data_IF_058198686424
#
_entry.id   IF_058198686424
#
_cell.length_a   1.000
_cell.length_b   1.000
_cell.length_c   1.000
_cell.angle_alpha   90.00
_cell.angle_beta   90.00
_cell.angle_gamma   90.00
#
_symmetry.space_group_name_H-M   'P 1'
#
loop_
_entity.id
_entity.type
_entity.pdbx_description
1 polymer ?
#
# COMPACT_ATOMS: atom_id res chain seq x y z
N UNK A 1 13.44 7.01 -1.78
CA UNK A 1 13.70 6.64 -0.60
C UNK A 1 13.65 4.99 -0.14
N UNK A 2 12.08 4.68 -0.56
CA UNK A 2 11.80 3.28 0.32
C UNK A 2 12.24 2.50 -0.99
N UNK A 3 12.50 2.66 -2.29
CA UNK A 3 13.04 2.01 -3.59
C UNK A 3 14.51 1.30 -2.92
N UNK A 4 15.13 2.81 -2.44
CA UNK A 4 16.66 2.81 -2.24
C UNK A 4 16.87 1.33 -0.88
N UNK A 5 16.26 1.72 -0.01
CA UNK A 5 15.52 0.80 0.88
C UNK A 5 15.56 -0.80 0.81
N UNK A 6 14.64 -0.55 0.44
CA UNK A 6 13.95 -2.03 -0.79
C UNK A 6 15.07 -2.53 -1.94
N UNK A 7 16.14 -1.52 -2.08
CA UNK A 7 17.55 -2.23 -2.79
C UNK A 7 18.58 -2.80 -1.88
N UNK A 8 18.74 -2.26 -0.95
CA UNK A 8 19.07 -2.35 0.13
C UNK A 8 19.37 -3.84 0.50
N UNK A 9 18.04 -3.94 1.30
CA UNK A 9 17.28 -5.52 1.81
C UNK A 9 17.48 -6.63 0.56
N UNK A 10 17.36 -6.26 -0.52
CA UNK A 10 17.44 -7.07 -1.74
C UNK A 10 19.06 -7.64 -1.73
N UNK A 11 19.78 -6.62 -1.63
CA UNK A 11 21.21 -6.46 -2.06
C UNK A 11 22.08 -7.76 -0.36
N UNK A 12 21.27 -7.74 0.49
CA UNK A 12 21.37 -8.47 1.51
C UNK A 12 20.67 -9.92 1.56
N UNK A 13 19.83 -10.06 0.56
CA UNK A 13 19.03 -11.40 0.52
C UNK A 13 18.00 -11.85 1.20
N UNK A 14 17.39 -10.03 2.17
CA UNK A 14 16.36 -10.25 3.08
C UNK A 14 15.35 -10.23 2.64
N UNK A 15 14.76 -9.79 1.44
CA UNK A 15 13.34 -9.99 0.97
C UNK A 15 13.22 -11.80 0.78
N UNK A 16 14.10 -12.56 0.51
CA UNK A 16 13.67 -13.79 0.37
C UNK A 16 13.25 -14.56 2.15
N UNK A 17 13.85 -14.08 2.71
CA UNK A 17 13.75 -14.35 4.28
C UNK A 17 12.48 -13.77 4.85
N UNK A 18 11.73 -12.87 4.69
CA UNK A 18 10.67 -12.14 5.02
C UNK A 18 9.84 -11.55 3.98
N UNK A 19 8.85 -11.57 4.56
CA UNK A 19 7.77 -10.89 3.67
C UNK A 19 7.85 -9.00 4.03
N UNK A 20 7.87 -8.41 3.47
CA UNK A 20 7.49 -6.80 2.97
C UNK A 20 6.52 -6.08 2.56
N UNK A 21 5.93 -5.90 3.92
CA UNK A 21 4.39 -4.74 3.60
C UNK A 21 4.64 -3.75 3.91
N UNK A 22 4.50 -2.82 2.74
CA UNK A 22 4.22 -1.79 3.01
C UNK A 22 2.99 -0.53 3.48
N UNK A 23 3.52 -0.21 4.81
CA UNK A 23 2.21 0.38 5.15
C UNK A 23 1.38 1.77 4.30
N UNK A 24 0.11 1.62 4.06
CA UNK A 24 -0.37 2.79 3.07
C UNK A 24 -2.08 3.61 3.95
N UNK A 25 -2.00 5.35 3.59
CA UNK A 25 -3.01 5.10 4.06
C UNK A 25 -3.51 6.59 3.45
N UNK A 26 -4.76 6.95 3.52
CA UNK A 26 -5.49 8.21 2.92
C UNK A 26 -5.25 9.49 3.96
N UNK A 27 -4.84 10.36 2.95
CA UNK A 27 -4.74 11.93 3.93
C UNK A 27 -5.78 12.41 3.83
N UNK A 28 -6.51 13.10 4.83
CA UNK A 28 -7.82 13.26 4.83
C UNK A 28 -7.91 15.08 4.31
N UNK A 29 -6.50 15.65 4.56
CA UNK A 29 -6.23 17.17 4.12
C UNK A 29 -4.75 17.17 4.08
N UNK A 30 -4.72 18.63 3.71
CA UNK A 30 -2.96 19.57 3.83
C UNK A 30 -2.99 19.50 5.66
N UNK A 31 -3.61 19.79 6.57
CA UNK A 31 -3.41 20.20 7.79
C UNK A 31 -3.08 18.53 8.28
N UNK A 32 -3.84 17.40 8.03
CA UNK A 32 -2.75 16.20 8.56
C UNK A 32 -1.87 15.93 8.22
N UNK A 33 -1.43 16.72 6.29
CA UNK A 33 -0.26 15.85 6.23
C UNK A 33 0.83 17.08 6.92
N UNK A 34 0.68 17.94 6.70
CA UNK A 34 1.44 19.30 7.54
C UNK A 34 1.45 18.72 8.88
N UNK A 35 0.67 18.11 9.38
CA UNK A 35 0.68 17.93 10.77
C UNK A 35 1.56 16.35 10.92
N UNK A 36 1.43 15.47 9.74
CA UNK A 36 2.25 14.06 10.15
C UNK A 36 3.67 14.55 9.54
N UNK A 37 3.97 15.68 9.03
CA UNK A 37 4.79 16.31 8.71
C UNK A 37 6.13 16.83 9.80
N UNK A 38 5.33 17.48 10.61
CA UNK A 38 5.61 17.91 11.58
C UNK A 38 5.58 17.92 13.28
N UNK A 39 5.23 17.02 13.18
CA UNK A 39 4.56 16.15 14.73
C UNK A 39 4.72 14.89 14.62
N UNK A 40 5.31 14.13 13.74
CA UNK A 40 5.36 12.41 13.59
C UNK A 40 6.93 12.12 13.20
N UNK A 41 7.72 11.91 14.17
CA UNK A 41 9.21 11.75 14.11
C UNK A 41 9.71 10.45 12.94
N UNK A 42 10.55 10.98 11.84
CA UNK A 42 10.31 9.93 10.91
C UNK A 42 9.72 9.94 9.58
N UNK A 43 8.65 10.81 9.89
CA UNK A 43 7.58 10.87 8.89
C UNK A 43 7.68 12.24 7.33
N UNK A 44 8.24 12.08 6.51
CA UNK A 44 8.36 12.96 5.20
C UNK A 44 7.31 13.05 4.68
N UNK A 45 6.57 14.18 4.44
CA UNK A 45 5.77 14.40 3.41
C UNK A 45 6.17 15.03 2.54
N UNK A 46 6.24 15.10 1.18
CA UNK A 46 7.09 15.85 0.35
C UNK A 46 5.94 17.12 -0.10
N UNK A 47 7.10 18.46 -0.76
CA UNK A 47 5.92 19.47 -0.43
C UNK A 47 4.28 19.70 -1.23
N UNK A 48 5.51 18.74 -2.73
CA UNK A 48 4.34 18.54 -3.43
C UNK A 48 2.83 17.72 -3.45
N UNK A 49 2.65 16.85 -2.31
CA UNK A 49 2.02 16.42 -1.99
C UNK A 49 0.60 17.43 -0.99
N UNK A 50 1.77 18.06 -0.25
CA UNK A 50 0.69 19.05 0.60
C UNK A 50 0.12 20.17 -0.12
N UNK A 51 0.71 20.37 -0.77
CA UNK A 51 0.28 21.94 -2.01
C UNK A 51 -0.79 21.14 -3.03
N UNK A 52 -0.63 20.02 -3.15
CA UNK A 52 -1.97 19.52 -4.09
C UNK A 52 -2.97 18.72 -3.12
N UNK A 53 -3.22 18.35 -2.45
CA UNK A 53 -3.79 18.43 -0.96
C UNK A 53 -4.63 19.71 -0.48
N UNK A 54 -3.70 21.00 -0.68
CA UNK A 54 -4.05 22.57 -0.27
C UNK A 54 -5.03 23.29 -1.80
N UNK A 55 -4.31 23.08 -2.56
CA UNK A 55 -5.21 23.42 -3.94
C UNK A 55 -6.52 23.02 -4.10
N UNK A 56 -6.61 21.63 -3.88
CA UNK A 56 -7.95 20.83 -4.27
C UNK A 56 -9.11 21.41 -2.93
N UNK A 57 -10.04 21.92 -3.63
CA UNK A 57 -11.62 22.46 -2.50
C UNK A 57 -11.88 21.42 -1.42
N UNK A 58 -12.24 21.93 -0.78
CA UNK A 58 -12.55 21.41 0.91
C UNK A 58 -13.62 20.22 0.66
N UNK A 59 -14.45 20.58 -0.16
CA UNK A 59 -15.58 18.98 -0.26
C UNK A 59 -14.56 17.84 -1.35
N UNK A 60 -13.78 18.23 -1.92
CA UNK A 60 -12.45 16.80 -2.59
C UNK A 60 -11.50 16.57 -2.16
N UNK A 61 -10.98 16.70 -0.65
CA UNK A 61 -9.92 16.96 0.12
C UNK A 61 -10.06 15.05 -0.10
N UNK A 62 -11.14 14.74 0.53
CA UNK A 62 -10.67 13.29 0.74
C UNK A 62 -10.47 12.15 -0.05
N UNK A 63 -10.90 12.90 -1.19
CA UNK A 63 -11.36 11.96 -2.59
C UNK A 63 -9.76 12.14 -2.72
N UNK A 64 -9.01 13.47 -2.91
CA UNK A 64 -8.01 13.33 -3.68
C UNK A 64 -6.65 12.79 -2.61
N UNK A 65 -7.14 12.94 -1.33
CA UNK A 65 -6.55 11.76 -0.42
C UNK A 65 -6.64 10.47 -0.73
N UNK A 66 -7.71 9.96 -1.20
CA UNK A 66 -7.65 8.41 -1.44
C UNK A 66 -6.77 7.93 -2.54
N UNK A 67 -7.11 9.02 -3.79
CA UNK A 67 -6.28 9.03 -4.61
C UNK A 67 -4.63 9.27 -4.65
N UNK A 68 -4.15 9.99 -3.95
CA UNK A 68 -3.09 9.98 -3.42
C UNK A 68 -2.36 8.40 -2.82
N UNK A 69 -3.40 8.15 -2.16
CA UNK A 69 -3.04 6.66 -1.31
C UNK A 69 -2.96 5.03 -2.68
N UNK A 70 -4.23 5.55 -3.76
CA UNK A 70 -4.02 4.92 -4.55
C UNK A 70 -2.57 4.42 -5.49
N UNK A 71 -2.24 6.16 -6.15
CA UNK A 71 -0.99 6.42 -6.73
C UNK A 71 -0.20 5.42 -5.91
N UNK A 72 0.26 5.62 -4.53
CA UNK A 72 1.00 5.65 -3.82
C UNK A 72 1.43 3.76 -3.93
N UNK A 73 0.12 2.92 -3.47
CA UNK A 73 0.08 1.73 -3.81
C UNK A 73 0.53 1.41 -5.53
N UNK A 74 0.09 1.58 -6.41
CA UNK A 74 0.54 1.60 -7.23
C UNK A 74 1.98 1.46 -8.02
N UNK A 75 2.89 2.62 -7.16
CA UNK A 75 4.16 2.88 -7.41
C UNK A 75 4.58 1.58 -6.09
N UNK A 76 4.35 1.16 -5.44
CA UNK A 76 5.06 0.24 -4.03
C UNK A 76 4.84 -1.14 -4.86
N UNK A 77 4.00 -1.56 -5.38
CA UNK A 77 3.45 -2.89 -5.99
C UNK A 77 4.58 -3.46 -7.05
N UNK A 78 5.44 -2.07 -7.64
CA UNK A 78 6.05 -2.21 -8.97
C UNK A 78 7.90 -2.62 -7.96
N UNK A 79 7.71 -2.47 -6.71
CA UNK A 79 9.08 -2.74 -5.91
C UNK A 79 9.06 -4.25 -5.72
N UNK A 80 10.46 -4.61 -6.28
CA UNK A 80 10.84 -5.82 -6.05
C UNK A 80 10.93 -6.11 -4.60
N UNK A 81 10.52 -7.17 -4.39
CA UNK A 81 10.91 -7.68 -2.66
C UNK A 81 9.44 -7.31 -1.85
N UNK A 82 8.79 -6.00 -2.12
CA UNK A 82 7.08 -6.27 -1.46
C UNK A 82 6.31 -6.97 -1.65
N UNK A 83 5.90 -7.57 -0.71
CA UNK A 83 4.95 -8.46 -0.76
C UNK A 83 2.85 -8.33 -0.64
N UNK A 84 3.46 -6.93 -0.36
CA UNK A 84 1.84 -6.27 -0.19
C UNK A 84 1.56 -4.99 0.63
N UNK A 85 0.59 -4.84 0.57
CA UNK A 85 0.43 -3.22 1.46
C UNK A 85 -0.47 -4.02 3.17
N UNK A 86 -0.42 -3.18 3.44
CA UNK A 86 -1.28 -2.73 4.55
C UNK A 86 -2.07 -1.70 4.99
N UNK A 87 -3.34 -1.62 4.40
CA UNK A 87 -4.10 -0.50 3.99
C UNK A 87 -4.49 0.14 6.42
N UNK A 88 -4.00 1.42 6.05
CA UNK A 88 -4.25 2.24 7.52
C UNK A 88 -5.69 3.10 6.85
N UNK A 89 -6.62 3.11 7.47
CA UNK A 89 -7.97 3.98 6.98
C UNK A 89 -8.67 4.74 8.63
N UNK A 90 -7.88 5.13 9.30
CA UNK A 90 -8.42 5.24 10.73
C UNK A 90 -8.95 6.74 10.34
N UNK A 91 -10.44 6.47 10.77
CA UNK A 91 -11.54 7.21 10.59
C UNK A 91 -12.33 7.74 8.99
N UNK A 92 -12.10 6.69 8.45
CA UNK A 92 -12.39 6.71 7.23
C UNK A 92 -12.14 4.55 6.32
N UNK A 93 -12.45 4.12 7.18
CA UNK A 93 -12.91 2.69 7.46
C UNK A 93 -13.62 2.55 5.50
N UNK A 94 -14.86 3.11 5.69
CA UNK A 94 -15.47 3.07 4.63
C UNK A 94 -14.80 3.68 2.96
N UNK A 95 -13.37 3.88 3.13
CA UNK A 95 -12.59 3.83 1.89
C UNK A 95 -11.88 3.38 1.24
N UNK A 96 -11.97 1.92 2.43
CA UNK A 96 -10.63 0.91 2.26
C UNK A 96 -11.10 0.44 1.24
N UNK A 97 -12.77 -0.27 0.99
CA UNK A 97 -13.04 -1.02 -0.29
C UNK A 97 -12.89 -0.51 -1.63
N UNK A 98 -13.09 1.03 -2.20
CA UNK A 98 -12.69 1.82 -2.97
C UNK A 98 -10.76 1.73 -3.13
N UNK A 99 -10.42 1.98 -1.90
CA UNK A 99 -8.56 2.01 -2.52
C UNK A 99 -8.66 0.48 -3.11
N UNK A 100 -9.01 -0.46 -2.27
CA UNK A 100 -8.44 -1.53 -2.54
C UNK A 100 -8.64 -2.13 -4.49
N UNK A 101 -9.97 -1.49 -4.85
CA UNK A 101 -10.43 -1.53 -6.49
C UNK A 101 -9.90 -0.70 -6.94
N UNK A 102 -9.82 0.40 -6.86
CA UNK A 102 -8.84 1.32 -7.85
C UNK A 102 -7.26 1.32 -7.75
N UNK A 103 -6.73 0.78 -7.17
CA UNK A 103 -5.31 0.28 -6.81
C UNK A 103 -5.43 -0.68 -7.70
N UNK A 104 -6.20 -1.40 -8.25
CA UNK A 104 -5.86 -2.73 -9.03
C UNK A 104 -5.44 -3.98 -8.13
N UNK A 105 -6.12 -4.21 -6.94
CA UNK A 105 -6.04 -5.34 -6.47
C UNK A 105 -6.69 -6.28 -5.96
N UNK A 106 -7.97 -6.29 -6.87
CA UNK A 106 -8.72 -7.09 -7.21
C UNK A 106 -8.75 -7.63 -8.83
N UNK A 107 -9.31 -8.67 -8.67
CA UNK A 107 -9.08 -10.17 -8.40
C UNK A 107 -7.95 -9.99 -7.02
N UNK A 108 -7.74 -10.93 -5.92
CA UNK A 108 -7.01 -11.08 -5.33
C UNK A 108 -5.49 -11.01 -6.21
N UNK A 109 -4.31 -10.54 -6.04
CA UNK A 109 -3.20 -10.39 -6.74
C UNK A 109 -2.82 -12.23 -6.23
N UNK A 110 -2.37 -13.01 -7.54
CA UNK A 110 -1.25 -13.61 -6.87
C UNK A 110 -0.14 -13.68 -6.43
N UNK A 111 0.57 -14.29 -5.62
CA UNK A 111 1.64 -14.50 -5.09
C UNK A 111 2.66 -15.58 -5.66
N UNK A 112 3.65 -15.62 -6.41
CA UNK A 112 4.09 -16.43 -6.65
C UNK A 112 5.17 -16.96 -5.97
N UNK A 113 4.96 -18.20 -5.62
CA UNK A 113 5.39 -19.12 -4.71
C UNK A 113 4.72 -19.42 -3.72
N UNK A 114 4.05 -19.02 -3.25
CA UNK A 114 3.01 -19.21 -1.98
C UNK A 114 1.96 -19.35 -3.08
N UNK A 115 1.05 -19.29 -3.63
CA UNK A 115 -0.20 -19.48 -3.88
C UNK A 115 -0.13 -20.58 -4.77
N UNK A 116 1.12 -21.04 -5.57
CA UNK A 116 1.11 -22.30 -5.80
C UNK A 116 1.54 -23.58 -5.27
N UNK A 117 1.99 -23.19 -4.09
CA UNK A 117 1.24 -24.10 -2.54
C UNK A 117 0.26 -24.47 -2.03
N UNK A 118 -0.29 -23.33 -2.22
CA UNK A 118 -1.88 -23.20 -1.76
C UNK A 118 -2.76 -23.96 -2.78
N UNK A 119 -2.54 -23.62 -4.42
CA UNK A 119 -3.07 -24.34 -5.23
C UNK A 119 -3.08 -25.60 -5.23
N UNK A 120 -2.44 -26.31 -4.81
CA UNK A 120 -1.64 -27.37 -5.33
C UNK A 120 -1.87 -28.38 -3.92
N UNK A 121 -1.96 -27.67 -2.54
CA UNK A 121 -2.94 -28.28 -1.41
C UNK A 121 -4.42 -28.27 -1.42
N UNK A 122 -4.90 -27.01 -2.31
CA UNK A 122 -6.56 -27.03 -2.24
C UNK A 122 -7.01 -28.46 -3.36
N UNK A 123 -5.83 -28.26 -4.41
CA UNK A 123 -5.71 -29.54 -5.54
C UNK A 123 -6.15 -30.94 -4.95
N UNK A 124 -5.28 -31.14 -3.53
CA UNK A 124 -4.93 -32.11 -3.17
C UNK A 124 -5.85 -32.65 -2.25
N UNK A 125 -6.93 -31.72 -1.49
CA UNK A 125 -8.05 -31.81 -0.71
C UNK A 125 -8.86 -32.17 -1.55
N UNK A 126 -9.17 -31.76 -2.87
CA UNK A 126 -10.48 -31.86 -3.65
C UNK A 126 -10.27 -33.39 -4.72
N UNK A 127 -8.95 -33.99 -4.23
CA UNK A 127 -8.66 -35.23 -4.47
C UNK A 127 -9.16 -36.09 -3.55
N UNK A 128 -9.06 -36.07 -2.28
CA UNK A 128 -9.38 -36.80 -0.94
C UNK A 128 -10.67 -37.44 -0.73
N UNK A 129 -11.80 -35.98 -1.58
CA UNK A 129 -13.07 -36.16 -0.46
C UNK A 129 -13.78 -36.48 -1.66
N UNK A 130 -12.99 -37.39 -2.86
CA UNK A 130 -13.77 -37.87 -4.32
C UNK A 130 -13.71 -39.30 -4.12
#
# INVERSE_FOLDING_TARGET
RFKTFMNQARDMGLHEKAFYLVGVGPLRSEKTAEFMRSKVPGVHIPDEIVERLRKTPKAKKREEGKKICVEIIQQVREIEGVSGVHVMAYRQEELVAEIIEEAGLLPRPMQVGFDSGQEKARRRKRKSNQ
#
